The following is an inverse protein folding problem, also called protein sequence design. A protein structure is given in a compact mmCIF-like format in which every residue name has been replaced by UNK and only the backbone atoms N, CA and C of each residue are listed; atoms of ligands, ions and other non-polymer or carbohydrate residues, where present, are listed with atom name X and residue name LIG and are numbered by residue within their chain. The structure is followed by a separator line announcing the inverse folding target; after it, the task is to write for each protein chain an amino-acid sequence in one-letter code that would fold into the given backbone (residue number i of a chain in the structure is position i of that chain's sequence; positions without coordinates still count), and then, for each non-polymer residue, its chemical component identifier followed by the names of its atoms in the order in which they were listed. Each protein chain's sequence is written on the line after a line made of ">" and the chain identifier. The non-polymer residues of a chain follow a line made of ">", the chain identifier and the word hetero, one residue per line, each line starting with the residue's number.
data_IF_664368603323
#
_entry.id   IF_664368603323
#
_cell.length_a   1.000
_cell.length_b   1.000
_cell.length_c   1.000
_cell.angle_alpha   90.00
_cell.angle_beta   90.00
_cell.angle_gamma   90.00
#
_symmetry.space_group_name_H-M   'P 1'
#
loop_
_entity.id
_entity.type
_entity.pdbx_description
1 polymer ?
#
# COMPACT_ATOMS: atom_id res chain seq x y z
N UNK A 1 16.58 55.45 -11.33
CA UNK A 1 16.45 54.83 -10.18
C UNK A 1 15.67 53.28 -10.70
N UNK A 2 16.36 52.87 -11.95
CA UNK A 2 15.36 52.28 -12.56
C UNK A 2 15.80 50.30 -12.60
N UNK A 3 15.84 50.34 -11.55
CA UNK A 3 16.29 48.69 -11.90
C UNK A 3 16.36 48.13 -10.51
N UNK A 4 15.23 48.45 -9.70
CA UNK A 4 14.34 47.95 -8.07
C UNK A 4 13.23 47.43 -8.50
N UNK A 5 12.71 47.94 -9.84
CA UNK A 5 11.57 46.85 -10.90
C UNK A 5 11.39 46.01 -10.80
N UNK A 6 12.31 45.01 -11.73
CA UNK A 6 12.50 43.81 -11.99
C UNK A 6 12.77 43.58 -10.98
N UNK A 7 13.12 43.41 -9.87
CA UNK A 7 13.83 42.72 -8.27
C UNK A 7 12.59 42.30 -7.69
N UNK A 8 11.40 43.45 -7.59
CA UNK A 8 10.38 43.13 -6.36
C UNK A 8 9.16 42.65 -7.25
N UNK A 9 8.89 42.59 -8.53
CA UNK A 9 7.90 41.90 -9.33
C UNK A 9 8.50 40.29 -9.79
N UNK A 10 9.91 40.24 -10.14
CA UNK A 10 10.11 38.61 -10.36
C UNK A 10 10.94 38.33 -9.00
N UNK A 11 11.42 38.36 -8.15
CA UNK A 11 11.23 37.48 -6.86
C UNK A 11 10.88 37.43 -6.43
N UNK A 12 9.82 37.96 -5.54
CA UNK A 12 8.14 37.99 -5.08
C UNK A 12 6.92 37.29 -4.96
N UNK A 13 6.72 36.98 -6.65
CA UNK A 13 5.43 36.30 -6.81
C UNK A 13 6.37 34.99 -7.10
N UNK A 14 7.22 35.06 -7.45
CA UNK A 14 7.88 33.70 -8.31
C UNK A 14 8.61 32.68 -6.84
N UNK A 15 8.74 33.39 -6.40
CA UNK A 15 9.18 32.57 -4.66
C UNK A 15 8.03 32.41 -3.88
N UNK A 16 6.95 33.15 -3.86
CA UNK A 16 5.54 32.54 -3.47
C UNK A 16 4.85 31.52 -4.45
N UNK A 17 4.88 31.47 -6.17
CA UNK A 17 4.43 30.62 -6.87
C UNK A 17 4.68 29.13 -6.79
N UNK A 18 6.46 29.21 -6.39
CA UNK A 18 7.82 28.22 -5.96
C UNK A 18 7.21 27.73 -4.63
N UNK A 19 6.80 28.50 -3.91
CA UNK A 19 6.63 27.92 -2.79
C UNK A 19 4.81 26.88 -2.31
N UNK A 20 3.92 27.60 -3.06
CA UNK A 20 2.91 26.67 -3.43
C UNK A 20 2.95 25.12 -4.14
N UNK A 21 4.17 25.43 -5.27
CA UNK A 21 4.48 24.25 -5.48
C UNK A 21 4.91 23.17 -4.59
N UNK A 22 6.02 24.12 -4.28
CA UNK A 22 6.94 23.04 -3.37
C UNK A 22 5.87 22.33 -2.16
N UNK A 23 4.85 23.22 -1.58
CA UNK A 23 3.97 22.44 -0.92
C UNK A 23 3.15 21.57 -1.27
N UNK A 24 2.50 21.66 -2.46
CA UNK A 24 1.49 20.90 -3.03
C UNK A 24 2.56 19.42 -3.52
N UNK A 25 3.59 19.82 -3.83
CA UNK A 25 4.67 18.03 -4.31
C UNK A 25 5.15 17.35 -2.89
N UNK A 26 5.27 18.30 -1.86
CA UNK A 26 5.30 17.98 -0.65
C UNK A 26 4.65 16.82 0.00
N UNK A 27 3.37 17.78 -0.40
CA UNK A 27 2.17 17.06 0.19
C UNK A 27 1.62 15.70 -0.57
N UNK A 28 1.85 15.64 -1.24
CA UNK A 28 1.80 14.64 -2.65
C UNK A 28 2.37 13.80 -2.44
N UNK A 29 3.86 13.91 -2.32
CA UNK A 29 4.86 12.55 -1.34
C UNK A 29 4.93 12.13 -0.44
N UNK A 30 4.32 13.13 0.81
CA UNK A 30 3.74 12.76 2.19
C UNK A 30 2.61 11.56 2.04
N UNK A 31 1.65 11.55 1.26
CA UNK A 31 0.43 10.83 0.92
C UNK A 31 0.55 9.06 0.40
N UNK A 32 1.63 9.97 -0.53
CA UNK A 32 1.87 8.81 -1.27
C UNK A 32 2.99 7.87 -0.63
N UNK A 33 4.18 7.96 0.33
CA UNK A 33 4.69 7.46 1.24
C UNK A 33 3.99 6.82 2.47
N UNK A 34 3.12 7.60 2.96
CA UNK A 34 1.91 6.87 3.83
C UNK A 34 1.27 5.33 2.98
N UNK A 35 0.71 5.70 2.28
CA UNK A 35 -0.04 4.50 1.63
C UNK A 35 0.81 3.59 1.10
N UNK A 36 1.98 3.63 0.52
CA UNK A 36 3.07 2.82 0.39
C UNK A 36 3.22 2.27 2.01
N UNK A 37 3.88 3.07 3.28
CA UNK A 37 3.78 2.20 4.12
C UNK A 37 2.05 1.38 4.46
N UNK A 38 1.36 1.99 4.89
CA UNK A 38 0.16 1.00 5.13
C UNK A 38 -0.04 -0.38 4.40
N UNK A 39 0.50 -0.35 3.20
CA UNK A 39 0.43 -1.11 2.05
C UNK A 39 1.37 -2.35 2.46
N UNK A 40 2.98 -1.70 2.66
CA UNK A 40 3.56 -2.74 3.25
C UNK A 40 3.49 -3.32 4.33
N UNK A 41 2.73 -2.41 5.37
CA UNK A 41 2.28 -2.95 6.69
C UNK A 41 0.97 -3.94 6.55
N UNK A 42 0.40 -3.56 5.92
CA UNK A 42 -0.72 -4.69 5.83
C UNK A 42 -0.20 -6.12 5.16
N UNK A 43 0.85 -6.16 3.70
CA UNK A 43 1.16 -7.31 3.39
C UNK A 43 1.99 -8.06 4.12
N UNK A 44 2.84 -7.43 4.64
CA UNK A 44 3.78 -8.43 5.60
C UNK A 44 3.15 -8.72 6.50
N UNK A 45 1.94 -7.77 7.93
CA UNK A 45 0.87 -8.70 8.16
C UNK A 45 0.42 -10.09 8.31
N UNK A 46 -0.70 -9.50 6.71
CA UNK A 46 -0.44 -10.91 6.11
C UNK A 46 -0.12 -12.19 6.56
N UNK A 47 1.01 -11.72 5.03
CA UNK A 47 2.03 -13.10 5.28
C UNK A 47 2.18 -13.81 6.46
N UNK A 48 2.95 -12.85 7.20
CA UNK A 48 2.97 -13.40 8.56
C UNK A 48 1.97 -14.49 9.58
N UNK A 49 0.75 -13.63 9.62
CA UNK A 49 -0.77 -14.27 10.23
C UNK A 49 -0.92 -15.44 8.83
N UNK A 50 -0.93 -15.35 7.88
CA UNK A 50 -0.74 -16.68 7.15
C UNK A 50 -0.32 -17.78 7.70
N UNK A 51 1.03 -17.49 7.78
CA UNK A 51 2.59 -18.39 7.76
C UNK A 51 1.82 -18.77 9.56
N UNK A 52 1.39 -18.12 10.46
CA UNK A 52 1.29 -18.24 12.12
C UNK A 52 0.18 -19.07 12.06
N UNK A 53 -1.08 -19.00 11.15
CA UNK A 53 -1.98 -20.19 10.81
C UNK A 53 -1.74 -21.20 10.11
N UNK A 54 -1.12 -21.55 9.40
CA UNK A 54 -0.72 -23.22 9.07
C UNK A 54 -0.09 -23.91 9.64
N UNK A 55 1.16 -22.74 10.50
CA UNK A 55 2.32 -23.70 11.33
C UNK A 55 1.74 -23.95 12.81
N UNK A 56 0.54 -23.19 13.37
CA UNK A 56 0.25 -23.32 14.66
C UNK A 56 -1.53 -23.16 14.64
N UNK A 57 -2.15 -23.28 14.67
CA UNK A 57 -3.75 -23.48 13.77
C UNK A 57 -4.83 -23.44 15.43
N UNK A 58 -4.94 -22.64 15.39
CA UNK A 58 -5.38 -21.55 16.22
C UNK A 58 -6.85 -20.62 16.24
N UNK A 59 -7.81 -20.68 16.99
CA UNK A 59 -9.09 -19.56 16.80
C UNK A 59 -8.60 -18.22 16.61
N UNK A 60 -7.01 -17.68 17.45
CA UNK A 60 -6.89 -17.06 17.25
C UNK A 60 -5.72 -16.22 16.95
N UNK A 61 -5.40 -17.15 15.67
CA UNK A 61 -4.32 -16.96 14.88
C UNK A 61 -5.02 -16.99 13.23
N UNK A 62 -6.24 -18.12 13.40
CA UNK A 62 -7.40 -17.66 12.59
C UNK A 62 -7.70 -16.09 12.61
N UNK A 63 -8.11 -15.75 13.35
CA UNK A 63 -8.50 -14.57 13.55
C UNK A 63 -7.65 -13.15 13.77
N UNK A 64 -6.33 -13.56 13.37
CA UNK A 64 -4.94 -13.00 13.04
C UNK A 64 -5.17 -12.47 12.24
N UNK A 65 -5.10 -13.64 11.15
CA UNK A 65 -5.41 -13.89 9.92
C UNK A 65 -6.18 -12.70 8.92
N UNK A 66 -7.23 -13.14 9.53
CA UNK A 66 -8.93 -12.45 8.97
C UNK A 66 -8.53 -10.95 9.25
N UNK A 67 -8.03 -10.50 10.40
CA UNK A 67 -7.82 -9.32 10.62
C UNK A 67 -6.58 -8.69 9.71
N UNK A 68 -5.80 -8.98 9.22
CA UNK A 68 -4.69 -8.88 8.42
C UNK A 68 -5.61 -9.03 6.85
N UNK A 69 -6.24 -9.62 6.78
CA UNK A 69 -6.79 -9.42 5.46
C UNK A 69 -7.89 -8.68 5.27
N UNK A 70 -8.23 -7.74 6.19
CA UNK A 70 -9.38 -6.96 6.12
C UNK A 70 -8.33 -5.48 6.02
N UNK A 71 -7.11 -5.30 6.79
CA UNK A 71 -6.19 -4.11 6.42
C UNK A 71 -5.97 -4.18 4.91
N UNK A 72 -5.46 -6.01 4.14
CA UNK A 72 -5.27 -5.79 2.72
C UNK A 72 -6.67 -5.01 1.99
N UNK A 73 -8.03 -5.31 2.20
CA UNK A 73 -8.56 -5.08 1.55
C UNK A 73 -8.61 -3.35 1.93
N UNK A 74 -8.87 -2.65 2.98
CA UNK A 74 -8.39 -0.92 2.86
C UNK A 74 -7.50 -0.79 2.44
N UNK A 75 -5.75 -1.63 2.13
CA UNK A 75 -4.62 -0.58 1.86
C UNK A 75 -4.73 -0.72 0.25
N UNK A 76 -4.72 -2.00 0.44
CA UNK A 76 -4.66 -2.93 -1.07
C UNK A 76 -4.98 -2.73 -2.28
N UNK A 77 -4.66 -3.05 -3.43
CA UNK A 77 -5.41 -3.36 -4.40
C UNK A 77 -6.41 -4.15 -4.41
N UNK A 78 -7.52 -4.11 -5.44
CA UNK A 78 -8.69 -5.13 -5.32
C UNK A 78 -8.03 -6.54 -5.74
N UNK A 79 -7.21 -6.65 -6.65
CA UNK A 79 -6.47 -7.73 -6.51
C UNK A 79 -5.96 -8.42 -5.38
N UNK A 80 -4.87 -7.39 -4.69
CA UNK A 80 -4.26 -8.23 -3.82
C UNK A 80 -5.90 -8.76 -2.80
N UNK A 81 -6.36 -7.76 -2.36
CA UNK A 81 -7.75 -7.94 -1.80
C UNK A 81 -8.31 -9.67 -2.06
N UNK A 82 -8.67 -9.51 -3.19
CA UNK A 82 -9.21 -10.39 -4.10
C UNK A 82 -8.45 -11.94 -3.87
N UNK A 83 -7.27 -12.21 -4.04
CA UNK A 83 -6.17 -12.90 -4.02
C UNK A 83 -6.12 -13.87 -2.26
N UNK A 84 -6.31 -12.48 -2.07
CA UNK A 84 -6.17 -12.74 0.07
C UNK A 84 -7.35 -13.49 0.57
N UNK A 85 -8.27 -13.44 -0.20
CA UNK A 85 -9.87 -14.04 0.18
C UNK A 85 -10.09 -15.40 -0.71
N UNK A 86 -9.06 -15.96 -1.61
CA UNK A 86 -9.21 -16.62 -2.70
C UNK A 86 -8.16 -17.74 -2.23
N UNK A 87 -7.16 -17.34 -0.76
CA UNK A 87 -6.28 -18.17 -0.12
C UNK A 87 -6.82 -19.56 0.66
N UNK A 88 -7.90 -18.39 1.49
CA UNK A 88 -8.70 -18.78 2.30
C UNK A 88 -9.95 -19.79 1.33
N UNK A 89 -10.55 -19.37 0.55
CA UNK A 89 -11.60 -20.41 -0.54
C UNK A 89 -10.91 -21.62 -0.84
N UNK A 90 -9.57 -21.50 -1.30
CA UNK A 90 -8.79 -22.62 -2.04
C UNK A 90 -7.92 -23.78 -0.52
N UNK A 91 -8.31 -23.38 0.30
CA UNK A 91 -8.16 -24.29 1.39
C UNK A 91 -8.10 -26.04 1.31
N UNK A 92 -9.30 -25.94 1.22
CA UNK A 92 -9.87 -27.55 0.87
C UNK A 92 -10.24 -27.88 -0.57
N UNK A 93 -9.32 -27.05 -1.63
CA UNK A 93 -9.37 -27.27 -3.28
C UNK A 93 -8.22 -28.16 -3.19
N UNK A 94 -7.88 -28.32 -4.61
CA UNK A 94 -6.85 -28.73 -5.25
C UNK A 94 -5.33 -27.88 -4.89
N UNK A 95 -4.53 -28.45 -4.52
CA UNK A 95 -3.22 -27.78 -4.70
C UNK A 95 -2.92 -26.57 -5.20
N UNK A 96 -3.20 -26.91 -6.62
CA UNK A 96 -3.06 -25.83 -7.83
C UNK A 96 -3.46 -24.42 -8.23
N UNK A 97 -4.80 -25.16 -6.98
CA UNK A 97 -5.48 -23.60 -6.80
C UNK A 97 -5.43 -22.44 -5.92
N UNK A 98 -4.66 -23.23 -4.77
CA UNK A 98 -4.34 -22.82 -4.05
C UNK A 98 -2.87 -22.12 -3.93
N UNK A 99 -2.18 -22.71 -4.50
CA UNK A 99 -0.41 -22.22 -5.20
C UNK A 99 -0.80 -20.93 -6.35
N UNK A 100 -2.16 -21.13 -7.02
CA UNK A 100 -2.11 -19.92 -8.15
C UNK A 100 -2.92 -18.82 -7.33
N UNK A 101 -3.64 -18.64 -6.38
CA UNK A 101 -4.12 -17.77 -5.29
C UNK A 101 -2.58 -17.31 -4.74
N UNK A 102 -1.77 -17.99 -4.29
CA UNK A 102 -1.07 -17.58 -3.73
C UNK A 102 0.18 -16.93 -4.27
N UNK A 103 0.42 -17.30 -5.58
CA UNK A 103 1.69 -16.64 -7.21
C UNK A 103 0.67 -15.44 -6.89
N UNK A 104 -0.41 -15.12 -7.27
CA UNK A 104 -1.34 -14.61 -8.00
C UNK A 104 -1.52 -12.97 -6.35
N UNK A 105 -1.63 -13.10 -5.30
CA UNK A 105 -1.23 -12.26 -4.18
C UNK A 105 -0.17 -12.10 -4.21
N UNK A 106 1.25 -12.82 -4.67
CA UNK A 106 1.96 -12.26 -4.48
C UNK A 106 2.70 -11.14 -5.49
N UNK A 107 2.05 -11.67 -6.66
CA UNK A 107 1.94 -10.60 -7.83
C UNK A 107 1.19 -9.20 -7.46
N UNK A 108 0.56 -9.29 -7.30
CA UNK A 108 -0.45 -7.58 -6.64
C UNK A 108 0.02 -7.24 -6.11
N UNK A 109 0.72 -7.66 -5.18
CA UNK A 109 1.34 -7.57 -3.69
C UNK A 109 2.78 -6.51 -4.23
N UNK A 110 3.54 -7.34 -5.28
CA UNK A 110 4.52 -6.57 -5.77
C UNK A 110 4.31 -5.16 -7.13
N UNK A 111 3.37 -5.13 -7.33
CA UNK A 111 2.38 -4.15 -8.26
C UNK A 111 2.10 -2.97 -7.33
N UNK A 112 1.50 -3.21 -6.47
CA UNK A 112 1.20 -2.19 -5.21
C UNK A 112 2.07 -1.58 -4.17
N UNK A 113 3.37 -2.13 -4.61
CA UNK A 113 4.60 -1.60 -3.99
C UNK A 113 5.48 -1.01 -4.50
N UNK A 114 5.71 -1.42 -6.55
CA UNK A 114 5.92 -0.60 -7.11
C UNK A 114 5.80 1.14 -7.91
N UNK A 115 4.53 1.15 -7.69
CA UNK A 115 3.64 2.58 -7.89
C UNK A 115 3.35 3.14 -6.92
#
# INVERSE_FOLDING_TARGET
>A
MDWVLPLIGGLGIGSLLKSVIDNFNSRRAVMKDRLYQEKREAYLGLLGALHKAAVQPSDENSKDFALWQTRCQLFGSPDAARFAQAIVETNDRPRSERESAFSGLIESMRDDLRR
#
